data_IF_814728906611
#
_entry.id   IF_814728906611
#
_cell.length_a   1.000
_cell.length_b   1.000
_cell.length_c   1.000
_cell.angle_alpha   90.00
_cell.angle_beta   90.00
_cell.angle_gamma   90.00
#
_symmetry.space_group_name_H-M   'P 1'
#
loop_
_entity.id
_entity.type
_entity.pdbx_description
1 polymer ?
#
# COMPACT_ATOMS: atom_id res chain seq x y z
N UNK A 1 -8.38 15.91 9.52
CA UNK A 1 -9.17 14.76 8.70
C UNK A 1 -10.07 14.82 7.66
N UNK A 2 -10.87 15.34 8.23
CA UNK A 2 -12.29 15.76 6.87
C UNK A 2 -11.81 16.26 5.53
N UNK A 3 -10.82 17.39 5.69
CA UNK A 3 -9.95 17.64 4.36
C UNK A 3 -9.39 16.94 3.91
N UNK A 4 -8.35 15.74 4.28
CA UNK A 4 -7.24 15.11 3.86
C UNK A 4 -8.56 13.99 2.96
N UNK A 5 -9.19 13.53 3.88
CA UNK A 5 -10.46 12.38 3.12
C UNK A 5 -11.17 12.73 1.99
N UNK A 6 -11.63 14.38 1.83
CA UNK A 6 -11.82 15.54 0.48
C UNK A 6 -10.55 15.29 -0.21
N UNK A 7 -9.42 15.66 -0.03
CA UNK A 7 -7.89 15.71 -0.60
C UNK A 7 -7.85 14.57 -1.33
N UNK A 8 -7.73 13.30 -0.29
CA UNK A 8 -7.47 11.69 -1.38
C UNK A 8 -8.56 11.58 -2.11
N UNK A 9 -9.66 11.78 -2.10
CA UNK A 9 -11.04 11.85 -2.88
C UNK A 9 -11.03 12.49 -4.29
N UNK A 10 -10.61 13.77 -3.82
CA UNK A 10 -10.69 14.96 -5.51
C UNK A 10 -8.88 14.03 -6.52
N UNK A 11 -7.75 13.74 -5.41
CA UNK A 11 -7.03 13.43 -6.08
C UNK A 11 -6.98 11.85 -6.93
N UNK A 12 -8.19 11.33 -6.27
CA UNK A 12 -8.51 9.73 -6.88
C UNK A 12 -9.11 10.44 -8.31
N UNK A 13 -10.29 11.04 -8.01
CA UNK A 13 -11.59 11.19 -8.89
C UNK A 13 -10.88 12.08 -10.17
N UNK A 14 -9.96 12.38 -10.21
CA UNK A 14 -9.10 13.19 -11.14
C UNK A 14 -8.93 12.23 -12.54
N UNK A 15 -9.11 10.75 -13.17
CA UNK A 15 -9.16 10.62 -14.07
C UNK A 15 -10.54 10.27 -14.71
N UNK A 16 -11.68 9.96 -13.80
CA UNK A 16 -12.73 10.22 -14.13
C UNK A 16 -13.24 11.55 -14.87
N UNK A 17 -12.57 12.44 -14.69
CA UNK A 17 -12.66 14.19 -15.17
C UNK A 17 -12.01 14.31 -16.01
N UNK A 18 -11.23 13.08 -16.73
CA UNK A 18 -10.79 13.24 -18.06
C UNK A 18 -9.18 14.34 -18.43
N UNK A 19 -8.63 14.47 -16.97
CA UNK A 19 -7.70 15.55 -16.54
C UNK A 19 -6.75 14.32 -17.59
N UNK A 20 -6.09 13.19 -17.36
CA UNK A 20 -5.29 12.69 -18.29
C UNK A 20 -5.21 12.36 -19.58
N UNK A 21 -6.07 13.36 -20.44
CA UNK A 21 -6.47 13.87 -21.72
C UNK A 21 -5.66 15.26 -21.74
N UNK A 22 -5.53 15.65 -20.78
CA UNK A 22 -4.90 17.37 -20.47
C UNK A 22 -3.27 17.10 -20.61
N UNK A 23 -2.93 16.35 -19.69
CA UNK A 23 -1.70 15.97 -19.86
C UNK A 23 -0.36 15.87 -21.26
N UNK A 24 0.04 16.24 -21.82
CA UNK A 24 1.09 15.15 -22.83
C UNK A 24 1.96 15.42 -22.14
N UNK A 25 2.70 13.75 -23.08
CA UNK A 25 4.08 13.02 -22.32
C UNK A 25 5.48 14.07 -21.77
N UNK A 26 5.36 15.54 -23.01
CA UNK A 26 6.72 16.12 -23.17
C UNK A 26 6.20 17.76 -22.40
N UNK A 27 5.43 17.48 -21.45
CA UNK A 27 5.14 19.26 -20.47
C UNK A 27 5.82 19.15 -19.78
N UNK A 28 6.97 20.13 -19.26
CA UNK A 28 7.42 21.01 -18.16
C UNK A 28 6.71 21.11 -17.16
N UNK A 29 7.15 21.23 -15.99
CA UNK A 29 6.53 21.41 -15.12
C UNK A 29 5.70 22.70 -14.63
N UNK A 30 6.35 23.79 -15.59
CA UNK A 30 5.15 24.94 -15.27
C UNK A 30 4.13 24.64 -16.22
N UNK A 31 4.28 24.12 -17.59
CA UNK A 31 3.24 23.58 -18.37
C UNK A 31 2.28 23.03 -18.13
N UNK A 32 2.78 21.95 -17.61
CA UNK A 32 1.79 20.94 -16.53
C UNK A 32 0.75 21.84 -15.18
N UNK A 33 1.44 22.36 -14.40
CA UNK A 33 0.86 23.38 -13.83
C UNK A 33 0.24 24.54 -14.29
N UNK A 34 0.52 25.14 -15.44
CA UNK A 34 -0.52 26.34 -16.46
C UNK A 34 -2.28 25.24 -16.86
N UNK A 35 -1.73 24.50 -17.14
CA UNK A 35 -2.80 23.16 -17.99
C UNK A 35 -3.53 22.84 -17.02
N UNK A 36 -2.91 22.01 -15.77
CA UNK A 36 -3.99 21.64 -14.69
C UNK A 36 -4.05 22.83 -13.93
N UNK A 37 -4.24 24.04 -13.82
CA UNK A 37 -4.48 25.41 -13.20
C UNK A 37 -5.90 25.74 -14.28
N UNK A 38 -5.73 25.84 -15.50
CA UNK A 38 -6.45 25.90 -16.87
C UNK A 38 -7.71 25.23 -16.69
N UNK A 39 -7.41 24.00 -16.34
CA UNK A 39 -8.59 22.77 -16.62
C UNK A 39 -9.19 22.53 -15.02
N UNK A 40 -8.66 22.29 -13.95
CA UNK A 40 -9.48 22.78 -12.96
C UNK A 40 -10.34 23.65 -12.95
N UNK A 41 -10.10 25.51 -12.96
CA UNK A 41 -10.53 26.24 -13.21
C UNK A 41 -11.96 26.32 -14.71
N UNK A 42 -12.05 24.95 -14.81
CA UNK A 42 -13.84 24.57 -15.69
C UNK A 42 -14.94 24.53 -14.93
N UNK A 43 -15.71 25.43 -15.53
CA UNK A 43 -17.23 24.92 -14.50
C UNK A 43 -17.32 23.47 -14.50
N UNK A 44 -17.25 22.52 -15.48
CA UNK A 44 -17.44 20.72 -15.61
C UNK A 44 -16.80 20.26 -14.28
N UNK A 45 -15.56 20.81 -13.55
CA UNK A 45 -14.65 19.76 -12.52
C UNK A 45 -15.05 20.21 -11.73
N UNK A 46 -15.52 21.72 -11.55
CA UNK A 46 -16.04 22.77 -10.42
C UNK A 46 -16.98 21.71 -9.96
N UNK A 47 -17.82 21.02 -11.08
CA UNK A 47 -19.36 21.08 -10.24
C UNK A 47 -19.41 19.71 -9.93
N UNK A 48 -18.57 18.84 -10.24
CA UNK A 48 -18.34 17.08 -9.62
C UNK A 48 -17.76 17.23 -8.41
N UNK A 49 -17.00 18.17 -7.92
CA UNK A 49 -16.89 18.39 -6.72
C UNK A 49 -17.49 19.51 -5.42
N UNK A 50 -17.48 20.60 -6.50
CA UNK A 50 -19.16 21.30 -5.49
C UNK A 50 -19.73 20.45 -4.99
N UNK A 51 -20.03 20.32 -4.11
CA UNK A 51 -21.22 19.36 -3.18
C UNK A 51 -21.90 21.46 -2.62
N UNK A 52 -23.13 21.41 -2.88
CA UNK A 52 -24.00 22.18 -2.16
C UNK A 52 -24.08 22.58 -1.10
N UNK A 53 -23.63 21.38 -0.12
CA UNK A 53 -24.12 21.42 1.15
C UNK A 53 -23.57 21.35 2.00
N UNK A 54 -21.96 21.54 1.38
CA UNK A 54 -20.82 21.27 2.26
C UNK A 54 -20.09 22.81 3.23
N UNK A 55 -20.98 23.83 2.48
CA UNK A 55 -20.32 25.35 3.20
C UNK A 55 -21.22 26.16 2.91
N UNK A 56 -22.12 26.95 3.60
CA UNK A 56 -23.68 27.38 3.25
C UNK A 56 -22.87 28.83 3.79
N UNK A 57 -21.69 28.76 4.18
CA UNK A 57 -21.08 30.44 4.93
C UNK A 57 -19.54 31.15 4.08
N UNK A 58 -19.25 30.26 2.63
CA UNK A 58 -18.11 30.50 1.80
C UNK A 58 -18.14 30.46 0.50
N UNK A 59 -18.00 32.02 -0.09
CA UNK A 59 -18.18 32.48 -1.75
C UNK A 59 -18.09 31.34 -2.27
N UNK A 60 -19.09 31.13 -3.48
CA UNK A 60 -19.67 29.59 -4.58
C UNK A 60 -18.17 29.46 -5.72
N UNK A 61 -16.99 29.57 -5.26
CA UNK A 61 -15.72 29.12 -6.33
C UNK A 61 -14.81 28.93 -5.57
N UNK A 62 -14.91 27.83 -4.99
CA UNK A 62 -14.18 27.02 -4.12
C UNK A 62 -13.49 25.53 -5.40
N UNK A 63 -12.39 25.64 -5.70
CA UNK A 63 -11.63 24.78 -6.52
C UNK A 63 -11.34 23.43 -5.08
N UNK A 64 -12.01 22.41 -5.45
CA UNK A 64 -12.20 21.18 -4.23
C UNK A 64 -10.16 20.63 -4.50
N UNK A 65 -10.16 20.77 -6.09
CA UNK A 65 -8.71 20.58 -6.29
C UNK A 65 -7.52 21.32 -6.30
N UNK A 66 -7.64 22.42 -6.00
CA UNK A 66 -6.30 23.51 -5.75
C UNK A 66 -6.37 23.16 -4.09
N UNK A 67 -7.56 23.55 -3.53
CA UNK A 67 -7.94 23.18 -2.06
C UNK A 67 -7.03 21.75 -1.77
N UNK A 68 -7.25 20.43 -2.34
CA UNK A 68 -6.65 19.10 -2.32
C UNK A 68 -5.32 19.21 -2.05
N UNK A 69 -4.41 19.96 -3.47
CA UNK A 69 -3.34 19.57 -3.71
C UNK A 69 -2.51 20.56 -2.82
N UNK A 70 -3.25 21.97 -2.37
CA UNK A 70 -2.71 22.28 -1.41
C UNK A 70 -2.38 21.61 0.18
N UNK A 71 -3.78 20.63 0.65
CA UNK A 71 -3.55 20.02 1.43
C UNK A 71 -2.53 19.21 1.47
N UNK A 72 -2.49 18.60 0.19
CA UNK A 72 -1.57 17.22 0.20
C UNK A 72 -0.02 17.98 0.13
N UNK A 73 0.25 18.98 -0.35
CA UNK A 73 1.17 19.81 -0.05
C UNK A 73 1.88 20.63 0.94
N UNK A 74 1.20 20.88 1.86
CA UNK A 74 1.04 21.19 3.20
C UNK A 74 0.92 20.16 4.78
N UNK A 75 0.79 18.77 4.21
CA UNK A 75 0.76 17.99 4.57
C UNK A 75 2.00 17.16 4.81
N UNK A 76 2.41 17.36 3.85
CA UNK A 76 3.85 16.54 3.42
C UNK A 76 4.70 17.54 3.36
N UNK A 77 4.60 18.86 3.67
CA UNK A 77 5.84 19.98 4.15
C UNK A 77 5.89 19.73 5.55
N UNK A 78 4.32 19.23 6.38
CA UNK A 78 4.42 19.76 7.82
C UNK A 78 4.99 18.00 8.56
N UNK A 79 5.03 17.44 7.31
CA UNK A 79 5.24 15.87 8.18
C UNK A 79 6.65 15.71 7.99
N UNK A 80 7.25 16.37 6.88
CA UNK A 80 8.87 16.15 6.74
C UNK A 80 9.69 17.34 7.69
N UNK A 81 8.25 18.30 8.36
CA UNK A 81 8.98 19.36 9.35
C UNK A 81 9.35 18.90 10.61
N UNK A 82 8.10 17.85 11.04
CA UNK A 82 7.55 17.29 12.13
C UNK A 82 8.63 15.93 12.24
N UNK A 83 9.07 14.86 10.92
CA UNK A 83 10.14 14.07 11.02
C UNK A 83 11.39 14.74 11.54
N UNK A 84 11.79 15.85 10.83
CA UNK A 84 13.19 16.23 10.87
C UNK A 84 13.57 17.29 12.48
N UNK A 85 12.08 17.67 13.14
CA UNK A 85 12.49 17.84 14.51
C UNK A 85 12.56 16.98 15.48
N UNK A 86 11.31 15.21 14.90
CA UNK A 86 11.73 14.01 15.83
C UNK A 86 12.95 13.31 16.18
N UNK A 87 13.94 13.98 14.83
CA UNK A 87 15.44 13.83 15.09
C UNK A 87 15.98 13.99 16.06
N UNK A 88 15.87 15.06 16.72
CA UNK A 88 16.45 16.14 17.53
C UNK A 88 16.20 15.27 19.16
N UNK A 89 17.84 15.01 19.65
CA UNK A 89 17.92 14.30 20.69
C UNK A 89 17.26 14.15 22.38
N UNK A 90 16.69 15.65 22.05
CA UNK A 90 16.54 17.01 23.18
C UNK A 90 15.20 17.02 23.74
N UNK A 91 14.38 16.66 22.29
CA UNK A 91 12.47 16.68 22.59
C UNK A 91 12.09 16.02 24.13
N UNK A 92 11.30 16.61 24.78
CA UNK A 92 10.58 16.52 25.97
C UNK A 92 9.54 15.46 25.34
N UNK A 93 8.93 14.58 26.01
CA UNK A 93 7.74 13.89 25.88
C UNK A 93 6.54 14.82 25.20
N UNK A 94 6.38 15.83 25.76
CA UNK A 94 4.93 16.79 25.38
C UNK A 94 5.24 17.18 24.04
N UNK A 95 6.33 17.33 23.72
CA UNK A 95 7.10 18.22 22.27
C UNK A 95 7.03 16.77 21.13
N UNK A 96 7.26 16.00 21.71
CA UNK A 96 7.30 14.56 20.97
C UNK A 96 6.18 14.18 20.62
N UNK A 97 5.00 14.42 21.53
CA UNK A 97 3.82 13.58 21.08
C UNK A 97 3.21 14.56 19.96
N UNK A 98 2.99 15.67 19.82
CA UNK A 98 2.07 16.06 18.50
C UNK A 98 2.86 15.38 17.29
N UNK A 99 4.34 16.20 17.06
CA UNK A 99 5.08 15.35 16.03
C UNK A 99 5.13 14.25 15.73
N UNK A 100 4.77 13.11 16.58
CA UNK A 100 4.50 11.48 16.38
C UNK A 100 3.67 11.37 15.82
N UNK A 101 2.49 12.03 16.01
CA UNK A 101 1.08 11.63 15.93
C UNK A 101 0.83 12.34 14.78
N UNK A 102 1.56 13.26 14.02
CA UNK A 102 1.19 14.46 13.19
C UNK A 102 2.07 13.48 12.04
N UNK A 103 3.19 13.32 11.91
CA UNK A 103 4.35 12.41 11.24
C UNK A 103 3.35 10.88 11.08
N UNK A 104 3.18 10.22 12.15
CA UNK A 104 2.77 8.83 11.74
C UNK A 104 0.84 8.96 11.02
N UNK A 105 0.31 9.72 11.12
CA UNK A 105 -1.06 10.09 10.30
C UNK A 105 -0.95 10.79 8.91
N UNK A 106 0.25 11.66 8.53
CA UNK A 106 0.45 11.96 7.34
C UNK A 106 0.98 11.07 6.36
N UNK A 107 1.68 10.17 7.00
CA UNK A 107 2.72 8.94 6.52
C UNK A 107 1.39 7.70 5.93
N UNK A 108 0.47 7.42 6.93
CA UNK A 108 -0.49 6.32 6.93
C UNK A 108 -1.26 6.91 6.05
N UNK A 109 -1.76 8.52 5.60
CA UNK A 109 -2.72 8.99 4.59
C UNK A 109 -2.02 8.74 3.23
N UNK A 110 -0.49 9.21 3.03
CA UNK A 110 0.19 9.18 2.19
C UNK A 110 0.32 7.53 1.28
N UNK A 111 0.37 6.49 2.34
CA UNK A 111 0.34 5.08 1.98
C UNK A 111 -0.83 5.18 1.68
N UNK A 112 -2.08 5.33 1.97
CA UNK A 112 -3.38 5.19 1.62
C UNK A 112 -3.79 5.55 -0.16
N UNK A 113 -3.30 6.66 0.18
CA UNK A 113 -3.04 7.54 -1.12
C UNK A 113 -2.13 6.80 -2.27
N UNK A 114 -1.06 7.09 -2.12
CA UNK A 114 -0.55 6.00 -3.10
C UNK A 114 -0.53 4.44 -3.28
N UNK A 115 -1.55 3.79 -2.67
CA UNK A 115 -2.18 2.78 -2.39
C UNK A 115 -3.22 2.73 -3.44
N UNK A 116 -4.16 3.39 -3.63
CA UNK A 116 -5.36 3.47 -4.61
C UNK A 116 -5.57 4.46 -5.74
N UNK A 117 -4.07 5.42 -5.71
CA UNK A 117 -4.09 6.25 -6.51
C UNK A 117 -3.87 5.27 -8.07
N UNK A 118 -4.08 6.07 -8.94
CA UNK A 118 -4.25 5.43 -10.72
C UNK A 118 -3.27 5.28 -11.46
N UNK A 119 -2.34 6.77 -10.99
CA UNK A 119 -1.92 7.72 -11.71
C UNK A 119 -0.15 6.73 -12.02
N UNK A 120 -0.11 5.59 -11.20
CA UNK A 120 1.57 4.79 -11.32
C UNK A 120 2.38 6.20 -10.93
N UNK A 121 1.90 7.43 -10.14
CA UNK A 121 3.55 7.97 -9.46
C UNK A 121 4.65 7.10 -9.13
N UNK A 122 3.92 5.95 -8.17
CA UNK A 122 5.40 5.18 -7.32
C UNK A 122 4.80 3.95 -8.12
N UNK A 123 5.90 3.01 -7.95
CA UNK A 123 5.72 1.59 -8.33
C UNK A 123 5.71 0.91 -6.91
N UNK A 124 5.09 -0.53 -7.01
CA UNK A 124 4.78 -1.09 -5.60
C UNK A 124 6.59 -1.07 -4.60
N UNK A 125 7.36 -1.36 -5.63
CA UNK A 125 8.95 -1.35 -5.87
C UNK A 125 9.87 -1.04 -6.78
N UNK A 126 10.58 -0.42 -6.58
CA UNK A 126 11.25 0.17 -7.77
C UNK A 126 12.58 -0.74 -7.55
N UNK A 127 13.46 -1.41 -8.71
CA UNK A 127 14.02 -2.58 -9.09
C UNK A 127 14.93 -1.55 -9.80
N UNK A 128 15.99 -0.94 -9.25
CA UNK A 128 16.74 -0.26 -10.49
C UNK A 128 17.30 -0.48 -11.07
N UNK A 129 17.27 -0.59 -12.26
CA UNK A 129 18.68 -0.94 -13.15
C UNK A 129 19.86 -0.11 -13.15
N UNK A 130 20.84 -1.15 -13.97
CA UNK A 130 22.52 -0.37 -13.76
C UNK A 130 22.12 1.08 -14.39
N UNK A 131 22.73 1.85 -13.73
CA UNK A 131 22.73 3.53 -13.39
C UNK A 131 21.07 3.67 -13.55
N UNK A 132 20.35 3.59 -13.37
CA UNK A 132 19.33 4.56 -12.17
C UNK A 132 19.37 4.48 -11.03
N UNK A 133 18.48 5.99 -10.91
CA UNK A 133 18.78 6.40 -9.29
C UNK A 133 17.66 5.42 -8.82
N UNK A 134 17.96 5.39 -7.30
CA UNK A 134 17.04 4.89 -6.69
C UNK A 134 15.59 5.94 -6.64
N UNK A 135 14.78 5.70 -6.80
CA UNK A 135 13.37 5.98 -7.07
C UNK A 135 12.46 5.73 -5.78
N UNK A 136 11.33 6.59 -4.88
CA UNK A 136 10.74 6.36 -3.96
C UNK A 136 10.02 5.45 -4.72
N UNK A 137 9.23 4.33 -3.78
CA UNK A 137 7.97 3.40 -4.28
C UNK A 137 7.36 3.13 -2.73
N UNK A 138 6.09 2.40 -3.06
CA UNK A 138 5.29 2.25 -1.80
C UNK A 138 5.52 1.17 -0.67
N UNK A 139 6.95 0.62 -1.02
CA UNK A 139 7.70 -0.19 0.02
C UNK A 139 8.40 0.63 0.69
N UNK A 140 9.23 1.72 0.30
CA UNK A 140 9.92 2.28 0.97
C UNK A 140 8.97 3.12 2.17
N UNK A 141 7.80 4.01 1.81
CA UNK A 141 6.89 4.54 1.94
C UNK A 141 6.02 3.95 3.75
N UNK A 142 5.70 2.47 2.95
CA UNK A 142 5.21 1.34 4.56
C UNK A 142 6.30 1.54 5.38
N UNK A 143 7.49 1.13 5.05
CA UNK A 143 8.83 1.21 5.64
C UNK A 143 8.79 2.23 6.64
N UNK A 144 9.01 3.21 5.83
CA UNK A 144 8.98 4.74 6.81
C UNK A 144 8.24 4.94 8.02
N UNK A 145 6.95 4.94 7.25
CA UNK A 145 5.98 4.86 8.70
C UNK A 145 6.06 3.38 9.40
N UNK A 146 6.43 2.30 8.69
CA UNK A 146 6.56 1.26 10.21
C UNK A 146 7.75 2.26 11.17
N UNK A 147 8.61 2.25 10.76
CA UNK A 147 9.90 2.40 11.62
C UNK A 147 9.20 4.25 12.55
N UNK A 148 8.45 4.98 11.80
CA UNK A 148 8.34 5.79 12.71
C UNK A 148 6.92 5.32 14.08
N UNK A 149 6.40 4.69 13.51
CA UNK A 149 5.28 3.69 14.54
C UNK A 149 5.70 3.16 15.51
N UNK A 150 7.50 2.38 15.84
CA UNK A 150 7.61 1.42 16.63
C UNK A 150 8.92 2.46 17.04
N UNK A 151 9.37 3.41 16.67
CA UNK A 151 10.61 4.67 17.60
C UNK A 151 9.71 5.07 17.94
N UNK A 152 8.38 5.43 18.05
CA UNK A 152 7.40 6.56 18.92
C UNK A 152 6.19 5.60 19.88
N UNK A 153 6.37 4.20 19.32
CA UNK A 153 4.94 3.34 19.40
C UNK A 153 4.54 3.97 21.38
N UNK A 154 5.59 4.09 22.23
CA UNK A 154 4.62 4.55 23.36
C UNK A 154 3.76 5.52 23.69
N UNK A 155 4.78 6.72 22.77
CA UNK A 155 4.29 8.33 22.64
C UNK A 155 2.52 8.02 21.58
N UNK A 156 2.79 7.54 21.06
CA UNK A 156 1.46 7.64 20.16
C UNK A 156 0.59 6.17 20.83
N UNK A 157 0.70 5.12 21.57
CA UNK A 157 -0.43 4.42 22.64
C UNK A 157 -1.22 5.75 23.54
N UNK A 158 -0.30 6.77 24.04
CA UNK A 158 -0.26 7.57 24.97
C UNK A 158 -1.73 8.83 24.26
N UNK A 159 -1.62 8.60 22.86
CA UNK A 159 -2.19 9.89 22.36
C UNK A 159 -3.74 9.35 21.92
N UNK A 160 -4.86 10.55 21.50
CA UNK A 160 -6.07 10.00 20.98
C UNK A 160 -6.06 8.98 19.93
N UNK A 161 -4.90 8.75 18.82
CA UNK A 161 -4.85 8.01 17.73
C UNK A 161 -4.90 7.02 18.13
N UNK A 162 -4.40 6.52 19.52
CA UNK A 162 -3.70 5.25 20.06
C UNK A 162 -4.13 4.04 19.27
N UNK A 163 -5.86 3.58 19.15
CA UNK A 163 -6.71 2.35 18.84
C UNK A 163 -6.38 2.64 17.55
N UNK A 164 -5.66 3.38 16.13
CA UNK A 164 -4.71 2.76 15.02
C UNK A 164 -3.49 2.25 14.87
N UNK A 165 -2.88 2.56 16.06
CA UNK A 165 -1.58 1.88 16.14
C UNK A 165 -0.96 0.65 17.34
N UNK A 166 -2.58 0.35 17.61
CA UNK A 166 -2.72 -1.20 18.77
C UNK A 166 -2.42 -2.42 17.85
N UNK A 167 -1.22 -2.24 17.73
CA UNK A 167 -0.69 -3.61 16.94
C UNK A 167 -1.20 -5.09 17.89
N UNK A 168 -1.90 -4.96 19.08
CA UNK A 168 -2.79 -6.17 19.73
C UNK A 168 -3.74 -6.52 18.84
N UNK A 169 -4.27 -5.88 17.85
CA UNK A 169 -5.04 -6.08 17.16
C UNK A 169 -4.75 -7.54 16.25
N UNK A 170 -3.62 -7.80 15.67
CA UNK A 170 -2.66 -8.92 15.44
C UNK A 170 -3.08 -10.37 16.53
N UNK A 171 -2.57 -9.49 17.71
CA UNK A 171 -2.79 -10.39 19.19
C UNK A 171 -4.12 -11.14 19.04
N UNK A 172 -4.65 -10.05 18.49
CA UNK A 172 -6.78 -10.35 18.84
C UNK A 172 -7.06 -11.57 17.11
N UNK A 173 -6.15 -11.94 16.45
CA UNK A 173 -6.65 -12.89 15.31
C UNK A 173 -6.73 -14.38 16.04
N UNK A 174 -7.99 -14.72 15.97
CA UNK A 174 -8.34 -16.03 15.96
C UNK A 174 -7.50 -17.32 15.34
N UNK A 175 -6.70 -18.03 15.97
CA UNK A 175 -5.83 -19.12 15.31
C UNK A 175 -7.09 -19.90 14.63
N UNK A 176 -6.74 -19.53 13.20
CA UNK A 176 -7.74 -19.69 11.69
C UNK A 176 -6.35 -20.11 10.78
N UNK A 177 -6.68 -21.08 9.89
CA UNK A 177 -5.62 -21.23 9.03
C UNK A 177 -5.98 -20.54 7.40
N UNK A 178 -5.46 -19.93 6.53
CA UNK A 178 -5.49 -18.88 5.77
C UNK A 178 -5.27 -20.09 4.51
N UNK A 179 -6.02 -20.96 3.67
CA UNK A 179 -5.54 -21.68 2.49
C UNK A 179 -4.27 -21.47 1.90
N UNK A 180 -4.32 -19.98 1.29
CA UNK A 180 -3.25 -19.62 0.38
C UNK A 180 -1.76 -19.45 1.34
N UNK A 181 -1.79 -19.00 2.84
CA UNK A 181 -0.92 -18.64 3.30
C UNK A 181 -0.13 -20.14 3.77
N UNK A 182 -1.33 -20.98 3.87
CA UNK A 182 -0.70 -22.71 4.21
C UNK A 182 0.20 -23.01 2.98
N UNK A 183 -0.33 -22.77 1.98
CA UNK A 183 0.27 -23.30 0.56
C UNK A 183 1.70 -22.38 0.45
N UNK A 184 1.72 -21.44 0.55
CA UNK A 184 3.05 -19.96 0.94
C UNK A 184 3.64 -20.75 1.78
N UNK A 185 3.15 -21.16 3.41
CA UNK A 185 4.44 -21.94 4.03
C UNK A 185 4.78 -23.54 3.59
N UNK A 186 4.18 -24.28 3.21
CA UNK A 186 5.02 -25.08 2.33
C UNK A 186 5.56 -25.03 1.01
N UNK A 187 5.53 -24.10 0.16
CA UNK A 187 6.41 -23.95 -0.87
C UNK A 187 7.80 -22.88 -0.25
N UNK A 188 7.22 -21.83 1.15
CA UNK A 188 8.71 -21.69 1.76
C UNK A 188 9.72 -22.89 2.30
N UNK A 189 9.14 -24.06 2.81
CA UNK A 189 9.96 -25.07 3.12
C UNK A 189 10.38 -25.88 1.83
N UNK A 190 9.84 -26.39 0.73
CA UNK A 190 10.20 -26.47 -0.16
C UNK A 190 11.64 -25.71 -0.69
N UNK A 191 11.43 -24.43 -0.68
CA UNK A 191 12.74 -23.26 -1.05
C UNK A 191 13.62 -23.77 -0.43
N UNK A 192 13.05 -23.71 1.27
CA UNK A 192 14.90 -24.05 2.32
C UNK A 192 15.08 -25.63 1.92
N UNK A 193 14.58 -26.44 1.39
CA UNK A 193 15.09 -27.43 1.50
C UNK A 193 16.33 -27.81 0.36
N UNK A 194 17.17 -26.57 0.22
CA UNK A 194 18.06 -26.58 -0.07
C UNK A 194 18.97 -26.11 0.34
N UNK A 195 18.52 -25.76 1.52
CA UNK A 195 19.42 -25.09 3.12
C UNK A 195 19.77 -25.97 3.78
N UNK A 196 21.22 -26.90 4.00
CA UNK A 196 21.24 -27.49 4.37
C UNK A 196 21.74 -27.05 6.30
N UNK A 197 20.85 -27.82 7.26
CA UNK A 197 20.37 -27.27 8.35
C UNK A 197 21.88 -27.18 9.27
N UNK A 198 22.82 -27.40 8.75
CA UNK A 198 24.37 -27.52 9.57
C UNK A 198 25.26 -26.42 8.83
N UNK A 199 24.67 -25.62 7.67
CA UNK A 199 25.25 -24.68 6.64
C UNK A 199 24.42 -23.38 6.98
N UNK A 200 23.85 -22.83 7.65
CA UNK A 200 23.04 -21.90 7.71
C UNK A 200 24.01 -21.09 8.59
N UNK A 201 24.74 -20.03 8.05
CA UNK A 201 24.67 -18.69 8.67
C UNK A 201 23.66 -18.15 9.49
N UNK A 202 24.58 -16.75 9.71
CA UNK A 202 22.80 -16.02 10.34
C UNK A 202 22.69 -15.13 9.70
N UNK A 203 23.04 -14.83 8.63
CA UNK A 203 22.29 -14.15 7.58
C UNK A 203 20.70 -14.99 6.76
N UNK A 204 21.35 -15.92 6.48
CA UNK A 204 20.08 -16.93 5.83
C UNK A 204 19.56 -17.13 7.14
N UNK A 205 19.77 -17.24 8.45
CA UNK A 205 18.48 -17.45 9.64
C UNK A 205 18.13 -16.28 10.03
N UNK A 206 18.58 -14.89 9.78
CA UNK A 206 17.68 -13.96 9.48
C UNK A 206 16.57 -13.88 8.54
N UNK A 207 16.91 -14.40 6.97
CA UNK A 207 16.30 -14.02 6.22
C UNK A 207 14.77 -15.18 6.45
N UNK A 208 15.38 -16.07 6.81
CA UNK A 208 14.26 -17.61 7.06
C UNK A 208 13.23 -16.92 8.44
N UNK A 209 13.29 -16.04 9.44
CA UNK A 209 12.82 -15.69 10.20
C UNK A 209 11.72 -15.04 9.61
N UNK A 210 12.52 -13.40 8.75
CA UNK A 210 12.04 -12.79 8.76
C UNK A 210 10.48 -13.03 6.89
N UNK A 211 11.02 -14.13 6.73
CA UNK A 211 9.86 -14.89 5.95
C UNK A 211 9.01 -15.51 6.49
N UNK A 212 9.06 -16.51 7.65
CA UNK A 212 8.33 -16.76 8.65
C UNK A 212 7.40 -15.47 9.06
N UNK A 213 8.09 -14.46 9.41
CA UNK A 213 7.38 -13.27 10.22
C UNK A 213 6.38 -12.60 8.71
N UNK A 214 6.78 -12.58 7.55
CA UNK A 214 5.71 -12.06 6.72
C UNK A 214 4.49 -12.77 6.50
N UNK A 215 5.10 -14.28 6.63
CA UNK A 215 3.31 -15.40 6.39
C UNK A 215 3.04 -15.09 7.30
N UNK A 216 3.09 -15.13 8.75
CA UNK A 216 2.50 -15.75 9.96
C UNK A 216 1.64 -14.13 10.17
N UNK A 217 2.06 -12.57 9.55
CA UNK A 217 1.47 -11.54 9.89
C UNK A 217 0.46 -11.45 8.72
N UNK A 218 0.50 -12.27 7.67
CA UNK A 218 -0.25 -12.20 6.14
C UNK A 218 -1.35 -12.93 6.53
N UNK A 219 -0.77 -14.41 7.32
CA UNK A 219 -2.27 -15.50 8.19
C UNK A 219 -3.33 -14.28 8.82
N UNK A 220 -2.50 -13.46 9.86
CA UNK A 220 -3.28 -12.55 11.16
C UNK A 220 -4.09 -11.93 9.93
N UNK A 221 -3.47 -11.02 9.22
CA UNK A 221 -4.30 -9.91 8.66
C UNK A 221 -5.51 -10.70 7.70
N UNK A 222 -5.00 -11.73 7.18
CA UNK A 222 -6.53 -12.35 6.56
C UNK A 222 -7.77 -12.62 7.65
N UNK A 223 -7.16 -13.17 8.44
CA UNK A 223 -7.65 -13.31 9.33
C UNK A 223 -8.43 -12.85 10.26
N UNK A 224 -7.99 -11.23 10.42
CA UNK A 224 -9.03 -10.31 10.71
C UNK A 224 -10.45 -9.56 9.62
N UNK A 225 -9.77 -9.73 8.22
CA UNK A 225 -9.71 -9.29 7.32
C UNK A 225 -11.81 -10.35 7.16
N UNK A 226 -11.77 -11.47 7.51
CA UNK A 226 -12.24 -12.43 7.51
C UNK A 226 -13.21 -12.44 8.85
N UNK A 227 -12.63 -11.90 9.68
CA UNK A 227 -13.90 -12.00 11.37
C UNK A 227 -14.34 -10.37 11.31
N UNK A 228 -13.96 -9.89 11.05
CA UNK A 228 -14.75 -8.04 10.73
C UNK A 228 -15.62 -7.88 9.37
N UNK A 229 -15.70 -8.89 8.38
CA UNK A 229 -15.96 -8.93 6.88
C UNK A 229 -15.67 -7.48 6.32
N UNK A 230 -14.02 -6.97 6.27
CA UNK A 230 -13.46 -5.90 5.99
C UNK A 230 -11.68 -5.74 5.69
N UNK A 231 -11.17 -5.69 5.01
CA UNK A 231 -10.02 -5.43 4.45
C UNK A 231 -8.66 -4.43 4.57
N UNK A 232 -9.39 -3.73 5.44
CA UNK A 232 -8.20 -2.45 5.92
C UNK A 232 -6.98 -3.32 6.22
N UNK A 233 -7.52 -4.37 7.48
CA UNK A 233 -6.01 -5.04 7.93
C UNK A 233 -4.96 -5.74 6.95
N UNK A 234 -5.83 -6.64 5.68
CA UNK A 234 -5.05 -6.55 4.70
C UNK A 234 -4.17 -5.82 3.71
N UNK A 235 -4.75 -4.51 3.70
CA UNK A 235 -4.49 -3.55 3.01
C UNK A 235 -2.78 -3.01 4.17
N UNK A 236 -3.01 -3.12 4.83
CA UNK A 236 -1.86 -2.67 5.98
C UNK A 236 -0.83 -3.61 6.36
N UNK A 237 -0.93 -4.96 5.57
CA UNK A 237 -0.02 -5.62 5.76
C UNK A 237 1.40 -5.35 5.29
N UNK A 238 1.63 -4.52 4.53
CA UNK A 238 3.18 -3.43 4.44
C UNK A 238 3.53 -3.02 5.72
N UNK A 239 2.62 -2.67 6.59
CA UNK A 239 2.95 -1.99 7.92
C UNK A 239 3.32 -2.99 8.72
N UNK A 240 2.99 -4.19 8.60
CA UNK A 240 3.26 -5.11 9.77
C UNK A 240 4.48 -5.99 9.65
N UNK A 241 5.22 -6.00 7.82
CA UNK A 241 6.03 -7.10 7.97
C UNK A 241 7.41 -6.89 8.26
N UNK A 242 8.49 -7.35 8.48
CA UNK A 242 9.67 -6.88 9.19
C UNK A 242 10.52 -6.27 7.74
N UNK A 243 11.20 -5.35 8.81
CA UNK A 243 12.39 -4.18 7.97
C UNK A 243 13.04 -4.61 7.41
N UNK A 244 13.26 -6.04 7.56
CA UNK A 244 14.38 -6.69 6.57
C UNK A 244 13.77 -6.86 4.96
N UNK A 245 12.77 -7.63 5.20
CA UNK A 245 12.12 -7.90 3.72
C UNK A 245 12.27 -6.84 2.64
N UNK A 246 12.52 -5.65 3.09
CA UNK A 246 13.20 -4.76 1.97
C UNK A 246 14.44 -4.77 1.07
N UNK A 247 15.37 -5.58 2.38
CA UNK A 247 16.68 -5.67 1.40
C UNK A 247 16.86 -7.00 0.70
N UNK A 248 16.04 -8.24 1.43
CA UNK A 248 15.78 -9.35 0.47
C UNK A 248 14.92 -8.88 -1.14
N UNK A 249 14.36 -7.98 -0.82
CA UNK A 249 13.08 -7.59 -2.24
C UNK A 249 14.03 -7.24 -3.10
N UNK A 250 14.82 -5.94 -2.80
CA UNK A 250 15.99 -5.07 -3.48
C UNK A 250 17.10 -6.61 -4.13
N UNK A 251 17.62 -7.15 -3.31
CA UNK A 251 18.44 -8.33 -3.77
C UNK A 251 17.95 -9.21 -4.83
N UNK A 252 15.99 -8.96 -5.15
CA UNK A 252 15.83 -9.61 -6.07
C UNK A 252 15.53 -11.34 -5.89
N UNK A 253 15.79 -11.48 -3.91
CA UNK A 253 15.43 -12.87 -3.64
C UNK A 253 13.81 -13.42 -4.01
N UNK A 254 14.03 -14.57 -4.55
CA UNK A 254 13.21 -15.38 -5.78
C UNK A 254 11.73 -15.19 -4.19
N UNK A 255 12.16 -15.59 -3.30
CA UNK A 255 10.98 -15.80 -2.38
C UNK A 255 10.58 -14.56 -1.61
N UNK A 256 11.35 -13.14 -1.35
CA UNK A 256 10.70 -12.31 -1.16
C UNK A 256 9.98 -11.40 -2.23
N UNK A 257 10.03 -11.41 -3.73
CA UNK A 257 9.49 -10.71 -4.68
C UNK A 257 8.30 -11.89 -4.78
N UNK A 258 8.02 -12.82 -4.61
CA UNK A 258 6.91 -13.83 -4.55
C UNK A 258 5.88 -13.52 -3.39
N UNK A 259 6.55 -12.91 -2.43
CA UNK A 259 5.59 -12.73 -1.56
C UNK A 259 4.84 -11.51 -1.48
N UNK A 260 5.65 -10.95 -2.06
CA UNK A 260 5.38 -8.97 -2.58
C UNK A 260 4.57 -9.45 -3.49
N UNK A 261 4.17 -10.50 -4.82
CA UNK A 261 3.62 -10.55 -5.82
C UNK A 261 2.42 -11.22 -5.24
N UNK A 262 2.19 -12.23 -4.45
CA UNK A 262 0.72 -12.84 -4.14
C UNK A 262 0.52 -12.17 -3.34
N UNK A 263 1.19 -10.85 -2.35
CA UNK A 263 0.05 -10.01 -1.67
C UNK A 263 -0.68 -9.00 -2.97
N UNK A 264 0.64 -8.76 -4.00
CA UNK A 264 -0.64 -7.59 -4.64
C UNK A 264 -1.52 -8.26 -5.45
N UNK A 265 -1.88 -9.68 -5.76
CA UNK A 265 -2.79 -10.51 -6.45
C UNK A 265 -3.74 -10.37 -5.69
N UNK A 266 -3.57 -10.51 -4.00
CA UNK A 266 -4.76 -10.13 -3.02
C UNK A 266 -5.09 -9.04 -3.19
N UNK A 267 -4.56 -7.65 -2.90
CA UNK A 267 -4.69 -6.39 -3.52
C UNK A 267 -5.19 -6.44 -4.33
N UNK A 268 -5.13 -6.67 -5.19
CA UNK A 268 -5.97 -6.61 -6.47
C UNK A 268 -7.66 -7.18 -6.84
N UNK A 269 -7.57 -8.77 -6.75
CA UNK A 269 -8.64 -9.43 -5.96
C UNK A 269 -9.64 -8.45 -5.17
N UNK A 270 -9.06 -7.90 -3.92
CA UNK A 270 -9.96 -7.23 -2.91
C UNK A 270 -10.09 -6.21 -3.61
N UNK A 271 -9.74 -5.87 -4.22
CA UNK A 271 -10.06 -3.97 -4.76
C UNK A 271 -9.21 -3.07 -3.66
N UNK A 272 -8.46 -3.20 -3.34
CA UNK A 272 -7.25 -2.33 -3.04
C UNK A 272 -7.06 -1.60 -4.38
N UNK A 273 -8.09 -0.79 -4.69
CA UNK A 273 -7.63 0.37 -5.96
C UNK A 273 -8.72 0.76 -6.11
N UNK A 274 -8.90 2.33 -6.89
CA UNK A 274 -10.00 3.26 -7.10
C UNK A 274 -10.30 2.49 -9.09
N UNK A 275 -8.77 2.77 -9.71
CA UNK A 275 -9.04 2.08 -11.00
C UNK A 275 -8.87 0.95 -11.47
N UNK A 276 -9.58 -0.36 -11.65
CA UNK A 276 -9.41 -1.45 -12.36
C UNK A 276 -7.83 -1.71 -12.89
N UNK A 277 -7.58 -0.90 -14.27
CA UNK A 277 -7.09 -0.70 -15.44
C UNK A 277 -5.84 -0.59 -15.19
N UNK A 278 -5.38 0.58 -13.93
CA UNK A 278 -4.47 1.22 -13.96
C UNK A 278 -4.18 1.66 -12.27
N UNK A 279 -3.87 0.80 -11.92
CA UNK A 279 -3.43 0.47 -10.38
C UNK A 279 -1.92 -0.32 -9.82
N UNK A 280 -1.30 0.51 -8.81
CA UNK A 280 0.42 -0.36 -8.68
C UNK A 280 0.05 -1.53 -8.51
N UNK A 281 -0.89 -2.39 -8.07
CA UNK A 281 -0.96 -4.01 -7.69
C UNK A 281 -0.58 -4.50 -8.48
N UNK A 282 -2.11 -3.86 -9.60
CA UNK A 282 -2.23 -5.02 -11.18
C UNK A 282 -0.67 -4.83 -11.95
N UNK A 283 0.01 -3.66 -11.64
CA UNK A 283 1.47 -3.08 -12.66
C UNK A 283 2.50 -3.55 -12.15
N UNK A 284 2.30 -4.18 -10.92
CA UNK A 284 3.53 -5.33 -10.23
C UNK A 284 3.25 -6.56 -10.68
N UNK A 285 2.17 -6.94 -10.53
CA UNK A 285 1.70 -8.09 -10.93
C UNK A 285 2.12 -8.64 -12.25
N UNK A 286 1.80 -8.04 -13.32
CA UNK A 286 1.90 -7.91 -14.92
C UNK A 286 3.83 -7.94 -14.81
N UNK A 287 4.33 -6.89 -13.92
CA UNK A 287 5.95 -6.47 -14.01
C UNK A 287 6.67 -7.75 -13.14
N UNK A 288 6.07 -8.39 -12.38
CA UNK A 288 6.63 -9.81 -12.24
C UNK A 288 6.76 -10.69 -12.96
N UNK A 289 6.03 -11.12 -13.82
CA UNK A 289 5.08 -12.11 -14.18
C UNK A 289 5.84 -11.95 -16.11
N UNK A 290 6.11 -10.81 -16.24
CA UNK A 290 7.08 -10.49 -17.52
C UNK A 290 8.81 -10.54 -17.23
N UNK A 291 9.14 -10.15 -16.24
CA UNK A 291 10.62 -10.28 -15.60
C UNK A 291 10.99 -11.69 -15.19
N UNK A 292 10.26 -12.15 -14.73
CA UNK A 292 10.23 -13.53 -13.53
C UNK A 292 10.06 -14.83 -14.22
N UNK A 293 9.25 -14.43 -15.48
CA UNK A 293 8.41 -15.77 -16.22
C UNK A 293 9.18 -16.58 -16.72
N UNK A 294 9.36 -17.93 -16.69
CA UNK A 294 8.28 -18.73 -16.81
C UNK A 294 7.87 -18.66 -15.38
N UNK A 295 6.44 -18.32 -14.82
CA UNK A 295 6.23 -18.90 -13.43
C UNK A 295 5.32 -20.00 -12.15
N UNK A 296 5.91 -20.60 -11.62
CA UNK A 296 5.55 -21.85 -11.15
C UNK A 296 3.94 -21.90 -11.49
N UNK A 297 3.65 -22.45 -11.50
CA UNK A 297 1.74 -23.69 -11.51
C UNK A 297 1.22 -22.61 -10.48
N UNK A 298 1.21 -22.42 -9.12
CA UNK A 298 0.72 -21.88 -8.22
C UNK A 298 0.29 -20.54 -8.50
N UNK A 299 1.53 -19.65 -9.25
CA UNK A 299 1.67 -18.35 -9.11
C UNK A 299 1.01 -18.14 -10.60
N UNK A 300 1.42 -19.09 -11.89
CA UNK A 300 0.46 -18.84 -13.00
C UNK A 300 -1.31 -19.08 -12.85
N UNK A 301 -1.83 -19.88 -12.28
CA UNK A 301 -2.97 -19.99 -11.67
C UNK A 301 -3.64 -18.41 -11.22
N UNK A 302 -3.10 -18.05 -10.11
CA UNK A 302 -3.19 -16.79 -9.39
C UNK A 302 -2.94 -16.01 -10.54
N UNK A 303 -2.00 -15.75 -11.01
CA UNK A 303 -2.21 -14.64 -12.40
C UNK A 303 -3.15 -14.94 -13.12
N UNK A 304 -3.46 -15.88 -13.72
CA UNK A 304 -4.41 -16.36 -14.25
C UNK A 304 -5.85 -15.57 -14.05
N UNK A 305 -6.49 -15.81 -12.58
CA UNK A 305 -7.50 -15.76 -11.82
C UNK A 305 -7.90 -14.20 -11.62
N UNK A 306 -6.81 -13.65 -11.10
CA UNK A 306 -7.01 -12.43 -10.72
C UNK A 306 -6.57 -11.07 -11.99
N UNK A 307 -5.76 -11.21 -12.65
CA UNK A 307 -5.71 -10.60 -13.82
C UNK A 307 -5.94 -10.84 -15.50
N UNK A 308 -6.44 -12.13 -15.40
CA UNK A 308 -7.18 -12.48 -17.05
C UNK A 308 -8.20 -12.67 -16.84
N UNK A 309 -8.91 -13.46 -15.75
CA UNK A 309 -10.22 -13.93 -15.88
C UNK A 309 -10.79 -12.32 -14.97
N UNK A 310 -10.22 -11.57 -14.45
CA UNK A 310 -10.79 -10.76 -13.45
C UNK A 310 -11.58 -11.26 -12.28
N UNK A 311 -11.07 -12.25 -11.86
CA UNK A 311 -11.95 -13.02 -10.47
C UNK A 311 -11.69 -11.87 -9.64
N UNK A 312 -13.15 -10.82 -9.09
CA UNK A 312 -12.72 -9.86 -7.88
C UNK A 312 -13.92 -10.73 -6.73
N UNK A 313 -13.93 -10.00 -5.45
CA UNK A 313 -14.81 -10.22 -4.70
C UNK A 313 -15.81 -9.67 -5.20
N UNK A 314 -16.62 -10.39 -4.56
CA UNK A 314 -18.31 -10.10 -4.94
C UNK A 314 -18.92 -9.80 -3.49
N UNK A 315 -19.96 -8.48 -4.17
CA UNK A 315 -20.23 -8.24 -2.54
C UNK A 315 -19.90 -7.87 -1.53
N UNK A 316 -18.87 -7.21 -1.49
CA UNK A 316 -17.56 -7.12 -0.59
C UNK A 316 -17.99 -8.05 0.36
N UNK A 317 -17.79 -9.56 0.09
CA UNK A 317 -17.60 -11.07 0.60
C UNK A 317 -16.23 -11.30 0.84
N UNK A 318 -15.69 -10.01 2.05
CA UNK A 318 -14.28 -10.77 2.27
C UNK A 318 -13.89 -11.64 3.49
N UNK A 319 -15.20 -12.82 3.84
CA UNK A 319 -15.36 -13.83 4.36
C UNK A 319 -14.72 -14.98 3.45
N UNK A 320 -14.59 -14.70 2.05
CA UNK A 320 -14.27 -15.48 1.05
C UNK A 320 -12.95 -15.86 1.44
N UNK A 321 -12.06 -15.04 1.48
CA UNK A 321 -10.46 -15.42 1.59
C UNK A 321 -10.18 -16.73 2.08
N UNK A 322 -10.63 -17.21 3.07
CA UNK A 322 -11.06 -18.55 3.88
C UNK A 322 -10.62 -20.00 2.54
N UNK A 323 -11.58 -19.40 1.47
CA UNK A 323 -12.03 -20.58 0.50
C UNK A 323 -11.15 -20.49 -0.75
N UNK A 324 -10.18 -18.96 -0.40
CA UNK A 324 -9.04 -18.71 -1.33
C UNK A 324 -8.07 -20.20 -1.69
N UNK A 325 -8.21 -20.67 -2.70
CA UNK A 325 -7.81 -22.07 -2.37
C UNK A 325 -7.49 -22.29 -4.40
N UNK A 326 -5.96 -21.72 -4.38
CA UNK A 326 -5.85 -21.25 -5.83
C UNK A 326 -5.37 -22.58 -6.87
N UNK A 327 -5.60 -24.23 -5.58
CA UNK A 327 -5.70 -25.53 -6.44
C UNK A 327 -7.15 -25.52 -7.00
N UNK A 328 -7.99 -24.83 -6.71
CA UNK A 328 -9.63 -25.20 -6.83
C UNK A 328 -9.52 -24.83 -8.61
N UNK A 329 -10.63 -25.40 -8.75
CA UNK A 329 -10.59 -25.39 -10.08
C UNK A 329 -11.39 -23.85 -11.01
N UNK A 330 -11.90 -23.18 -10.03
CA UNK A 330 -11.84 -21.55 -10.19
C UNK A 330 -10.74 -20.91 -11.02
N UNK A 331 -9.70 -21.77 -10.64
CA UNK A 331 -7.99 -20.74 -10.79
C UNK A 331 -7.88 -21.85 -11.75
N UNK A 332 -7.88 -22.96 -12.45
CA UNK A 332 -7.31 -23.18 -14.04
C UNK A 332 -7.56 -22.67 -15.25
N UNK A 333 -6.85 -22.38 -15.66
CA UNK A 333 -6.06 -21.43 -16.56
C UNK A 333 -5.75 -22.10 -18.58
N UNK A 334 -6.20 -23.09 -18.28
CA UNK A 334 -5.95 -23.93 -19.56
C UNK A 334 -6.91 -24.98 -20.38
#
# INVERSE_FOLDING_TARGET
MRNAILATGCLSLMPVVGVQHVLEDSMDEKAVQKVLETTCGKFEVLRIFADDTMFEDEPRDINLFMKATEFVSESIRASNEALAKLQQPDLSREERLPLAVDAALSNGLLFGFLGLQPWGLVPLVHLPQTHEDNKTDLLHVAHGLRTIVLEHHDVLLSSDIRDLYYQDELNLAPKKRVKIVEDLNYQLNEYLQGTSFFDIDAETAKMINAFHHCLHTLERVCVLGMKFNYPVMLFRWLLFVSLEINAYVRAENPFALRLLYVYACLCVHYKFWLFEQHNLWRDFVRFYRKHYGPLCEFDERLYHYVISKKSFVQNDDYVSIKDFDVWSPAFDYK
#
